data_IF_205558249004
#
_entry.id   IF_205558249004
#
_cell.length_a   1.000
_cell.length_b   1.000
_cell.length_c   1.000
_cell.angle_alpha   90.00
_cell.angle_beta   90.00
_cell.angle_gamma   90.00
#
_symmetry.space_group_name_H-M   'P 1'
#
loop_
_entity.id
_entity.type
_entity.pdbx_description
1 polymer ?
#
# COMPACT_ATOMS: atom_id res chain seq x y z
N UNK A 1 4.98 0.33 31.14
CA UNK A 1 6.40 0.84 32.08
C UNK A 1 7.10 0.86 30.95
N UNK A 2 7.63 2.02 30.23
CA UNK A 2 9.40 1.67 29.71
C UNK A 2 10.42 1.65 30.44
N UNK A 3 11.05 0.78 30.69
CA UNK A 3 12.45 1.05 31.48
C UNK A 3 13.67 0.99 30.75
N UNK A 4 14.69 2.13 31.05
CA UNK A 4 15.82 2.22 30.89
C UNK A 4 16.96 1.16 30.90
N UNK A 5 17.60 0.37 29.78
CA UNK A 5 18.60 -0.52 30.63
C UNK A 5 20.03 -0.21 29.51
N UNK A 6 20.97 0.54 30.50
CA UNK A 6 22.37 0.36 29.59
C UNK A 6 22.63 -0.84 29.44
N UNK A 7 23.13 -0.93 27.97
CA UNK A 7 24.07 -1.83 27.74
C UNK A 7 25.30 -1.52 26.28
N UNK A 8 26.45 -1.29 27.13
CA UNK A 8 27.62 -0.58 26.01
C UNK A 8 27.89 0.80 26.40
N UNK A 9 27.26 1.16 26.57
CA UNK A 9 27.37 2.68 27.16
C UNK A 9 25.97 3.88 25.70
N UNK A 10 25.74 2.84 25.07
CA UNK A 10 24.59 3.74 24.57
C UNK A 10 23.36 3.07 25.18
N UNK A 11 22.28 4.25 25.42
CA UNK A 11 21.16 4.70 26.26
C UNK A 11 19.81 3.87 24.97
N UNK A 12 19.53 2.49 24.86
CA UNK A 12 18.72 2.26 23.96
C UNK A 12 17.12 1.92 24.48
N UNK A 13 15.86 2.51 23.92
CA UNK A 13 15.08 2.30 24.39
C UNK A 13 14.14 1.03 24.35
N UNK A 14 14.33 0.09 24.95
CA UNK A 14 13.64 -1.63 25.01
C UNK A 14 11.94 -1.24 25.47
N UNK A 15 11.16 -1.29 24.34
CA UNK A 15 9.69 -1.72 24.70
C UNK A 15 8.99 -2.45 24.58
N UNK A 16 8.82 -3.24 25.05
CA UNK A 16 7.61 -4.57 25.85
C UNK A 16 6.39 -4.09 24.91
N UNK A 17 6.17 -5.92 23.94
CA UNK A 17 5.08 -5.41 23.12
C UNK A 17 3.54 -5.31 23.39
N UNK A 18 2.93 -5.11 23.13
CA UNK A 18 1.55 -4.62 23.19
C UNK A 18 0.91 -4.31 21.47
N UNK A 19 -0.51 -4.66 21.01
CA UNK A 19 -0.52 -4.82 19.87
C UNK A 19 -0.60 -3.21 18.76
N UNK A 20 -0.12 -2.85 17.75
CA UNK A 20 -0.33 -1.98 17.10
C UNK A 20 -1.73 -0.88 17.67
N UNK A 21 -1.23 0.09 17.99
CA UNK A 21 -2.30 1.39 18.63
C UNK A 21 -1.44 2.69 19.49
N UNK A 22 -0.07 2.64 19.54
CA UNK A 22 0.62 4.17 20.50
C UNK A 22 1.29 4.19 19.36
N UNK A 23 0.83 6.20 19.20
CA UNK A 23 1.80 6.73 18.77
C UNK A 23 2.77 7.09 19.83
N UNK A 24 3.78 6.64 19.87
CA UNK A 24 5.32 7.40 20.75
C UNK A 24 5.45 8.53 20.32
N UNK A 25 5.46 9.81 21.02
CA UNK A 25 6.14 11.24 20.89
C UNK A 25 7.14 10.57 21.67
N UNK A 26 8.35 10.96 20.45
CA UNK A 26 9.42 10.60 21.62
C UNK A 26 10.66 12.37 21.86
N UNK A 27 10.69 12.80 23.09
CA UNK A 27 11.87 14.12 23.15
C UNK A 27 12.88 13.66 22.85
N UNK A 28 13.84 13.96 22.32
CA UNK A 28 14.96 13.96 22.24
C UNK A 28 15.49 14.98 22.44
N UNK A 29 16.66 15.03 23.72
CA UNK A 29 17.27 15.88 24.02
C UNK A 29 18.77 15.78 23.78
N UNK A 30 18.99 16.80 22.46
CA UNK A 30 20.65 17.21 22.29
C UNK A 30 20.89 18.00 23.54
N UNK A 31 22.70 17.51 23.65
CA UNK A 31 23.77 17.52 24.68
C UNK A 31 24.32 18.78 24.19
N UNK A 32 23.80 20.07 23.25
CA UNK A 32 24.27 21.08 23.23
C UNK A 32 22.86 22.12 22.42
N UNK A 33 21.71 21.73 22.14
CA UNK A 33 20.86 22.79 22.43
C UNK A 33 19.48 22.11 22.32
N UNK A 34 19.20 23.26 22.99
CA UNK A 34 17.35 23.26 23.58
C UNK A 34 16.30 23.20 22.98
N UNK A 35 16.43 22.58 21.58
CA UNK A 35 15.27 23.07 20.50
C UNK A 35 14.82 21.15 20.83
N UNK A 36 13.22 21.39 21.56
CA UNK A 36 12.80 19.74 21.32
C UNK A 36 12.31 19.97 20.34
N UNK A 37 11.87 18.73 19.90
CA UNK A 37 11.34 18.33 18.47
C UNK A 37 10.23 17.19 18.47
N UNK A 38 9.02 17.01 17.88
CA UNK A 38 8.14 15.95 17.93
C UNK A 38 8.72 14.72 16.51
N UNK A 39 9.44 13.70 16.82
CA UNK A 39 9.09 12.64 16.11
C UNK A 39 8.38 11.89 16.51
N UNK A 40 7.77 11.09 15.01
CA UNK A 40 6.41 10.40 15.20
C UNK A 40 7.15 8.96 14.70
N UNK A 41 7.53 7.91 15.57
CA UNK A 41 7.47 6.62 15.96
C UNK A 41 6.43 5.72 15.98
N UNK A 42 6.04 5.20 14.89
CA UNK A 42 4.97 3.71 15.31
C UNK A 42 6.03 2.58 15.45
N UNK A 43 6.42 2.11 16.00
CA UNK A 43 6.35 0.42 15.93
C UNK A 43 4.98 -0.63 16.27
N UNK A 44 5.04 -1.47 14.87
CA UNK A 44 4.04 -2.06 15.04
C UNK A 44 4.84 -3.83 13.96
N UNK A 45 4.76 -4.58 15.48
CA UNK A 45 5.27 -5.64 15.25
C UNK A 45 4.12 -6.59 15.15
N UNK A 46 3.66 -7.45 14.42
CA UNK A 46 2.22 -8.22 13.97
C UNK A 46 2.58 -9.43 13.80
N UNK A 47 2.24 -10.60 14.39
CA UNK A 47 2.12 -11.90 14.32
C UNK A 47 1.59 -12.01 13.48
N UNK A 48 1.44 -12.86 12.34
CA UNK A 48 0.19 -13.53 11.57
C UNK A 48 0.69 -15.20 12.12
N UNK A 49 -0.25 -16.09 12.32
CA UNK A 49 -0.35 -17.42 12.49
C UNK A 49 0.30 -17.84 11.54
N UNK A 50 1.73 -18.58 11.47
CA UNK A 50 2.78 -18.85 11.07
C UNK A 50 3.58 -18.64 9.85
N UNK A 51 4.04 -17.34 9.92
CA UNK A 51 4.47 -16.19 9.66
C UNK A 51 4.99 -15.57 9.98
N UNK A 52 6.60 -15.22 10.21
CA UNK A 52 7.29 -14.09 10.86
C UNK A 52 7.36 -13.01 9.89
N UNK A 53 6.99 -11.75 9.25
CA UNK A 53 6.89 -10.51 8.71
C UNK A 53 7.48 -9.69 9.42
N UNK A 54 9.02 -9.69 8.97
CA UNK A 54 9.29 -8.38 9.44
C UNK A 54 9.84 -7.06 8.70
N UNK A 55 8.55 -6.23 9.40
CA UNK A 55 8.48 -4.92 9.14
C UNK A 55 10.18 -4.00 9.49
N UNK A 56 10.68 -3.84 8.31
CA UNK A 56 11.42 -2.82 8.57
C UNK A 56 10.98 -1.48 7.90
N UNK A 57 11.13 -1.04 9.78
CA UNK A 57 10.25 0.17 9.96
C UNK A 57 11.40 1.23 10.23
N UNK A 58 12.30 2.06 9.77
CA UNK A 58 12.78 3.53 9.94
C UNK A 58 12.25 4.24 9.51
N UNK A 59 12.30 5.45 10.60
CA UNK A 59 11.69 6.67 11.21
C UNK A 59 12.35 7.57 10.15
N UNK A 60 11.38 7.84 9.38
CA UNK A 60 11.58 9.11 8.73
C UNK A 60 11.32 10.04 9.14
N UNK A 61 12.18 10.40 10.03
CA UNK A 61 12.02 12.23 10.85
C UNK A 61 11.56 12.81 9.90
N UNK A 62 11.22 14.27 10.35
CA UNK A 62 10.50 15.36 9.31
C UNK A 62 11.62 15.79 8.80
N UNK A 63 10.94 16.33 8.21
CA UNK A 63 11.65 17.36 7.10
C UNK A 63 12.36 18.69 7.87
N UNK A 64 11.86 18.94 9.38
CA UNK A 64 12.46 19.80 9.51
C UNK A 64 13.95 19.32 10.94
N UNK A 65 14.36 17.97 10.99
CA UNK A 65 15.25 17.83 11.76
C UNK A 65 16.42 17.90 10.45
N UNK A 66 17.19 18.64 10.94
CA UNK A 66 19.21 18.37 10.49
C UNK A 66 19.61 17.18 10.92
N UNK A 67 19.01 15.82 11.23
CA UNK A 67 19.68 14.77 11.63
C UNK A 67 18.72 13.74 11.22
N UNK A 68 17.50 14.05 10.00
CA UNK A 68 16.83 12.98 8.94
C UNK A 68 17.45 11.78 8.45
N UNK A 69 17.32 10.50 8.95
CA UNK A 69 18.02 9.73 7.92
C UNK A 69 17.85 9.90 6.88
N UNK A 70 16.52 9.31 6.59
CA UNK A 70 15.76 9.73 5.04
C UNK A 70 14.89 11.40 4.72
N UNK A 71 16.10 12.72 4.63
CA UNK A 71 15.51 14.08 4.10
C UNK A 71 15.22 13.51 2.79
N UNK A 72 13.59 14.81 2.46
CA UNK A 72 13.12 14.67 1.19
C UNK A 72 14.60 14.95 0.26
N UNK A 73 14.67 14.53 -0.95
CA UNK A 73 15.83 15.00 -2.06
C UNK A 73 15.09 14.51 -3.51
N UNK A 74 15.32 15.61 -4.21
CA UNK A 74 15.07 14.96 -5.92
C UNK A 74 16.02 13.75 -6.04
N UNK A 75 15.48 12.91 -6.94
CA UNK A 75 16.90 11.88 -7.10
C UNK A 75 17.30 10.84 -6.20
N UNK A 76 16.74 10.71 -5.36
CA UNK A 76 17.53 9.85 -4.12
C UNK A 76 16.92 9.04 -4.12
N UNK A 77 15.26 9.36 -3.92
CA UNK A 77 14.20 8.13 -3.81
C UNK A 77 13.93 6.96 -4.75
N UNK A 78 13.47 5.99 -4.73
CA UNK A 78 13.50 4.98 -5.91
C UNK A 78 12.02 4.07 -5.57
N UNK A 79 10.95 3.47 -6.02
CA UNK A 79 9.89 2.76 -5.24
C UNK A 79 9.81 1.25 -6.56
N UNK A 80 9.63 0.23 -5.76
CA UNK A 80 9.56 -0.97 -6.35
C UNK A 80 8.38 -1.47 -6.48
N UNK A 81 7.44 -1.64 -7.14
CA UNK A 81 6.28 -1.53 -7.25
C UNK A 81 5.51 -3.01 -8.33
N UNK A 82 4.54 -3.86 -7.91
CA UNK A 82 3.43 -4.03 -8.99
C UNK A 82 2.73 -3.75 -9.57
N UNK A 83 2.56 -3.60 -10.64
CA UNK A 83 0.58 -3.30 -11.12
C UNK A 83 -0.28 -3.63 -10.33
N UNK A 84 0.16 -5.53 -10.13
CA UNK A 84 -0.85 -6.84 -9.76
C UNK A 84 -1.49 -5.84 -8.18
N UNK A 85 -0.65 -5.40 -7.38
CA UNK A 85 -0.64 -5.40 -6.03
C UNK A 85 -1.53 -4.44 -5.95
N UNK A 86 -2.56 -4.59 -4.68
CA UNK A 86 -3.03 -3.34 -4.35
C UNK A 86 -2.42 -2.84 -3.64
N UNK A 87 -1.53 -2.98 -2.77
CA UNK A 87 -1.20 -2.30 -1.81
C UNK A 87 0.29 -1.27 -2.03
N UNK A 88 0.72 -1.57 -3.34
CA UNK A 88 2.12 -0.74 -4.54
C UNK A 88 0.91 0.03 -4.61
N UNK A 89 -0.43 -0.46 -5.80
CA UNK A 89 -1.16 0.50 -6.69
C UNK A 89 -1.24 2.25 -5.50
N UNK A 90 -1.44 1.84 -4.21
CA UNK A 90 -1.86 2.94 -3.20
C UNK A 90 -0.59 3.60 -3.67
N UNK A 91 0.99 3.55 -3.80
CA UNK A 91 1.58 4.81 -3.64
C UNK A 91 1.55 5.09 -5.35
N UNK A 92 1.42 4.28 -5.77
CA UNK A 92 1.67 4.60 -7.49
C UNK A 92 0.45 5.90 -7.47
N UNK A 93 -0.67 5.40 -7.24
CA UNK A 93 -1.76 6.87 -6.95
C UNK A 93 -1.42 7.97 -6.59
N UNK A 94 -1.30 7.66 -5.56
CA UNK A 94 -0.39 8.81 -4.30
C UNK A 94 0.73 9.34 -5.26
N UNK A 95 1.92 8.74 -6.28
CA UNK A 95 2.94 9.33 -6.87
C UNK A 95 1.92 10.32 -7.86
N UNK A 96 0.96 9.86 -8.48
CA UNK A 96 0.58 10.58 -9.69
C UNK A 96 -0.19 12.32 -9.11
N UNK A 97 -1.20 11.77 -7.86
CA UNK A 97 -1.62 12.55 -7.48
C UNK A 97 -0.77 13.81 -6.58
N UNK A 98 0.26 13.65 -6.38
CA UNK A 98 1.22 14.48 -5.77
C UNK A 98 2.22 15.20 -6.67
N UNK A 99 2.38 14.78 -7.91
CA UNK A 99 3.19 15.24 -9.12
C UNK A 99 4.46 14.38 -8.86
N UNK A 100 4.63 13.44 -8.08
CA UNK A 100 6.32 12.93 -8.08
C UNK A 100 6.55 12.28 -8.75
N UNK A 101 6.58 12.10 -10.45
CA UNK A 101 6.97 11.38 -11.34
C UNK A 101 8.28 11.74 -11.90
N UNK A 102 8.85 12.91 -11.43
CA UNK A 102 10.10 13.67 -11.89
C UNK A 102 10.78 13.44 -10.59
N UNK A 103 10.48 12.89 -9.51
CA UNK A 103 11.37 13.27 -8.07
C UNK A 103 11.40 11.60 -7.54
N UNK A 104 10.93 10.94 -7.70
CA UNK A 104 10.90 9.52 -7.27
C UNK A 104 10.71 8.63 -8.69
N UNK A 105 11.71 7.79 -8.87
CA UNK A 105 11.53 7.03 -10.07
C UNK A 105 10.93 5.93 -9.54
N UNK A 106 10.39 4.64 -11.03
CA UNK A 106 9.96 3.41 -10.22
C UNK A 106 10.27 2.44 -10.68
N UNK A 107 10.15 1.17 -10.65
CA UNK A 107 10.74 -0.09 -11.00
C UNK A 107 9.12 -1.13 -11.14
N UNK A 108 9.01 -1.56 -12.05
CA UNK A 108 7.58 -2.55 -12.22
C UNK A 108 8.28 -3.69 -12.59
N UNK A 109 7.54 -4.30 -11.21
CA UNK A 109 8.18 -6.01 -11.16
C UNK A 109 7.10 -6.27 -11.92
N UNK A 110 7.64 -8.10 -12.64
CA UNK A 110 7.43 -9.10 -13.12
C UNK A 110 5.14 -9.02 -12.16
N UNK A 111 4.27 -9.36 -13.49
CA UNK A 111 3.27 -9.79 -12.66
C UNK A 111 3.42 -11.39 -12.22
N UNK A 112 4.16 -12.29 -13.01
CA UNK A 112 4.23 -13.61 -12.44
C UNK A 112 5.15 -13.63 -10.78
N UNK A 113 4.65 -13.87 -9.96
CA UNK A 113 5.03 -14.52 -8.56
C UNK A 113 5.24 -15.48 -8.84
N UNK A 114 6.88 -15.74 -8.47
CA UNK A 114 6.98 -17.02 -8.61
C UNK A 114 7.51 -18.09 -7.21
N UNK A 115 7.99 -19.04 -6.93
CA UNK A 115 8.76 -19.77 -6.08
C UNK A 115 9.63 -18.72 -5.15
N UNK A 116 10.46 -18.13 -6.41
CA UNK A 116 11.77 -16.94 -5.61
C UNK A 116 10.85 -15.60 -5.26
N UNK A 117 9.80 -15.11 -5.60
CA UNK A 117 9.23 -14.35 -5.63
C UNK A 117 8.86 -13.22 -6.39
N UNK A 118 9.26 -11.71 -6.37
CA UNK A 118 8.98 -10.43 -7.30
C UNK A 118 10.39 -10.94 -8.18
N UNK A 119 10.21 -10.86 -9.66
CA UNK A 119 11.32 -10.52 -10.29
C UNK A 119 11.25 -9.19 -11.56
N UNK A 120 12.08 -9.03 -11.73
CA UNK A 120 12.57 -8.07 -13.15
C UNK A 120 12.49 -8.80 -14.24
N UNK A 121 11.83 -8.18 -15.02
CA UNK A 121 11.99 -8.55 -16.77
C UNK A 121 11.81 -7.37 -17.77
N UNK A 122 11.89 -7.29 -18.94
CA UNK A 122 11.81 -6.14 -19.61
C UNK A 122 10.53 -6.38 -20.10
N UNK A 123 10.22 -4.85 -20.72
CA UNK A 123 9.17 -4.66 -21.45
C UNK A 123 8.55 -5.48 -22.62
N UNK A 124 9.61 -5.98 -23.05
CA UNK A 124 9.71 -6.53 -24.81
C UNK A 124 9.17 -8.21 -24.39
N UNK A 125 9.94 -8.33 -22.84
CA UNK A 125 9.14 -9.76 -22.77
C UNK A 125 7.68 -9.77 -21.94
N UNK A 126 7.33 -8.59 -21.40
CA UNK A 126 6.27 -8.52 -21.12
C UNK A 126 6.21 -7.27 -20.56
N UNK A 127 5.00 -6.57 -21.54
CA UNK A 127 4.50 -4.98 -21.69
C UNK A 127 4.25 -4.50 -20.11
N UNK A 128 4.98 -3.17 -19.93
CA UNK A 128 4.57 -2.75 -18.61
C UNK A 128 5.43 -2.94 -17.17
N UNK A 129 6.33 -4.24 -17.53
CA UNK A 129 7.44 -3.85 -16.37
C UNK A 129 8.80 -3.23 -17.34
N UNK A 130 9.49 -3.41 -16.08
CA UNK A 130 10.86 -3.01 -15.98
C UNK A 130 12.46 -3.83 -15.83
N UNK A 131 13.43 -3.62 -16.24
CA UNK A 131 14.41 -4.44 -15.39
C UNK A 131 15.02 -3.35 -14.35
N UNK A 132 15.63 -3.71 -13.27
CA UNK A 132 16.08 -2.65 -12.14
C UNK A 132 17.22 -2.11 -12.74
N UNK A 133 17.02 -0.76 -13.25
CA UNK A 133 18.52 -0.23 -13.39
C UNK A 133 19.04 0.73 -12.36
N UNK A 134 18.93 0.25 -10.95
CA UNK A 134 19.53 1.53 -9.46
C UNK A 134 20.38 0.26 -9.06
N UNK A 135 19.89 -1.31 -8.97
CA UNK A 135 20.69 -1.81 -8.10
C UNK A 135 21.26 -3.45 -9.24
N UNK A 136 20.73 -3.23 -10.50
CA UNK A 136 20.94 -4.18 -10.95
C UNK A 136 20.67 -5.50 -10.83
N UNK A 137 19.13 -5.95 -9.33
CA UNK A 137 18.90 -7.08 -9.63
C UNK A 137 17.72 -7.74 -10.47
N UNK A 138 18.34 -9.63 -10.02
CA UNK A 138 16.85 -10.16 -10.79
C UNK A 138 15.68 -10.55 -10.13
N UNK A 139 15.78 -10.27 -8.48
CA UNK A 139 14.63 -10.41 -7.62
C UNK A 139 14.73 -9.67 -6.67
N UNK A 140 13.56 -8.96 -6.25
CA UNK A 140 13.32 -8.09 -5.10
C UNK A 140 13.99 -8.51 -4.20
N UNK A 141 13.93 -10.22 -3.51
CA UNK A 141 14.78 -10.55 -2.32
C UNK A 141 16.20 -10.05 -2.66
N UNK A 142 16.77 -10.08 -3.97
CA UNK A 142 17.87 -9.47 -3.68
C UNK A 142 18.24 -8.26 -3.17
N UNK A 143 17.52 -7.09 -2.99
CA UNK A 143 17.82 -6.09 -2.48
C UNK A 143 17.30 -6.07 -0.86
N UNK A 144 16.24 -6.78 -0.40
CA UNK A 144 16.35 -7.20 0.86
C UNK A 144 17.03 -7.45 1.26
N UNK A 145 18.18 -8.30 1.15
CA UNK A 145 18.88 -8.80 1.28
C UNK A 145 20.45 -8.36 1.27
N UNK A 146 20.32 -7.11 0.22
CA UNK A 146 21.50 -6.18 0.25
C UNK A 146 21.38 -5.07 1.46
N UNK A 147 20.29 -4.91 1.99
CA UNK A 147 19.50 -3.99 2.80
C UNK A 147 19.99 -4.54 4.29
N UNK A 148 19.63 -6.29 4.54
CA UNK A 148 20.05 -6.86 5.21
C UNK A 148 20.23 -8.03 5.26
N UNK A 149 21.58 -8.37 4.99
CA UNK A 149 22.22 -10.00 4.49
C UNK A 149 21.19 -11.10 5.60
N UNK A 150 20.81 -10.86 7.00
CA UNK A 150 20.25 -11.78 7.71
C UNK A 150 18.53 -12.04 7.27
N UNK A 151 18.33 -11.10 6.40
CA UNK A 151 16.56 -10.84 5.83
C UNK A 151 16.26 -12.33 5.45
N UNK A 152 14.63 -12.87 5.86
CA UNK A 152 14.90 -14.15 6.21
C UNK A 152 12.52 -14.25 6.09
N UNK A 153 12.37 -13.12 5.73
CA UNK A 153 10.95 -12.97 5.29
C UNK A 153 10.87 -12.35 3.96
N UNK A 154 9.22 -12.68 3.47
CA UNK A 154 9.11 -12.32 2.47
C UNK A 154 9.29 -10.77 1.87
N UNK A 155 10.22 -10.75 0.18
CA UNK A 155 9.82 -9.61 0.20
C UNK A 155 8.80 -9.10 -0.73
N UNK A 156 7.97 -7.55 -0.31
CA UNK A 156 7.01 -7.21 -0.41
C UNK A 156 7.04 -6.31 -1.73
N UNK A 157 6.11 -5.92 -2.36
CA UNK A 157 6.13 -4.58 -3.14
C UNK A 157 4.60 -3.52 -2.15
N UNK A 158 4.71 -2.50 -1.82
CA UNK A 158 5.79 -1.68 -2.65
C UNK A 158 6.84 -1.82 -1.69
N UNK A 159 8.28 -1.33 -2.09
CA UNK A 159 9.40 -1.09 -1.62
C UNK A 159 10.00 0.33 -1.87
N UNK A 160 9.69 0.94 -1.08
CA UNK A 160 11.09 2.71 -0.91
C UNK A 160 12.52 2.56 -0.33
N UNK A 161 12.90 2.94 -1.86
CA UNK A 161 14.32 2.37 -1.87
C UNK A 161 15.08 3.76 -1.79
N UNK A 162 15.89 3.68 -0.49
CA UNK A 162 17.08 4.52 -0.69
C UNK A 162 18.46 4.83 -1.54
N UNK A 163 18.90 5.24 -2.82
CA UNK A 163 19.57 5.24 -3.58
C UNK A 163 20.74 5.21 -3.11
N UNK A 164 20.82 6.27 -2.19
CA UNK A 164 21.88 7.31 -1.52
C UNK A 164 22.54 6.01 -0.51
N UNK A 165 21.97 5.67 0.48
CA UNK A 165 22.33 4.57 1.60
C UNK A 165 22.20 3.36 1.30
N UNK A 166 21.37 2.94 -0.11
CA UNK A 166 21.80 1.38 -0.50
C UNK A 166 20.74 0.52 0.03
N UNK A 167 19.68 1.46 1.14
CA UNK A 167 18.53 0.36 1.86
C UNK A 167 17.48 0.93 1.54
N UNK A 168 16.55 -0.63 2.25
CA UNK A 168 14.84 0.19 2.38
C UNK A 168 14.80 0.96 3.14
N UNK A 169 14.09 2.15 2.66
CA UNK A 169 13.23 3.34 3.73
C UNK A 169 11.85 2.48 4.29
N UNK A 170 10.62 1.97 3.25
CA UNK A 170 9.69 1.26 3.97
C UNK A 170 9.15 0.46 3.35
N UNK A 171 8.67 -0.94 3.49
CA UNK A 171 7.51 -1.13 2.92
C UNK A 171 5.98 -1.50 2.89
N UNK A 172 5.71 -0.73 3.98
CA UNK A 172 4.49 -0.62 4.44
C UNK A 172 3.70 0.47 3.65
N UNK A 173 2.69 0.09 2.96
CA UNK A 173 1.77 1.13 1.85
C UNK A 173 1.33 2.39 2.02
N UNK A 174 0.85 2.13 3.65
CA UNK A 174 0.02 2.77 4.39
C UNK A 174 1.20 4.41 4.89
N UNK A 175 2.06 3.97 5.71
CA UNK A 175 3.29 4.74 5.76
C UNK A 175 3.70 5.84 4.54
N UNK A 176 4.14 5.02 3.36
CA UNK A 176 5.06 5.03 2.30
C UNK A 176 3.92 6.42 2.24
N UNK A 177 2.22 6.18 1.55
CA UNK A 177 1.41 7.51 0.96
C UNK A 177 1.61 8.67 1.88
N UNK A 178 1.83 8.27 3.50
CA UNK A 178 1.37 9.90 3.99
C UNK A 178 2.90 10.73 3.78
N UNK A 179 3.93 9.75 4.12
CA UNK A 179 5.14 10.20 3.66
C UNK A 179 5.21 11.33 2.15
N UNK A 180 4.21 11.31 1.18
CA UNK A 180 4.43 11.81 0.07
C UNK A 180 3.24 12.66 0.10
N UNK A 181 2.48 12.33 0.67
CA UNK A 181 1.97 13.76 1.26
C UNK A 181 2.26 15.12 1.27
N UNK A 182 3.17 15.34 2.30
CA UNK A 182 3.50 16.28 2.41
C UNK A 182 5.35 16.66 2.55
N UNK A 183 5.81 15.59 3.05
CA UNK A 183 7.69 15.65 3.06
C UNK A 183 8.15 16.38 1.46
N UNK A 184 7.36 16.04 0.33
CA UNK A 184 8.32 16.60 -1.29
C UNK A 184 7.93 17.99 -1.51
N UNK A 185 6.69 18.57 -0.77
CA UNK A 185 6.33 19.66 -1.17
C UNK A 185 7.08 20.79 -1.52
N UNK A 186 8.14 21.26 -0.77
CA UNK A 186 9.39 22.00 -1.21
C UNK A 186 10.03 21.91 -2.79
N UNK A 187 9.40 20.67 -3.46
CA UNK A 187 10.32 20.02 -4.56
C UNK A 187 9.78 19.63 -5.63
N UNK A 188 8.29 19.64 -5.34
CA UNK A 188 7.45 19.41 -6.65
C UNK A 188 6.76 21.13 -7.04
N UNK A 189 5.92 21.42 -8.27
CA UNK A 189 4.80 22.10 -8.94
C UNK A 189 4.61 22.38 -7.36
N UNK A 190 3.83 24.07 -7.74
CA UNK A 190 3.12 24.63 -7.04
C UNK A 190 1.72 24.54 -6.98
N UNK A 191 1.59 23.43 -8.10
CA UNK A 191 -0.35 23.36 -7.64
C UNK A 191 -0.12 21.91 -7.09
N UNK A 192 1.06 20.79 -6.95
CA UNK A 192 0.33 19.68 -5.81
C UNK A 192 0.59 20.01 -4.63
N UNK A 193 1.06 21.31 -3.85
CA UNK A 193 1.39 21.48 -2.42
C UNK A 193 0.61 21.95 -1.99
N UNK A 194 0.81 21.44 -0.60
CA UNK A 194 -0.02 21.98 0.46
C UNK A 194 -1.23 21.02 0.58
N UNK A 195 -1.69 20.09 -0.67
CA UNK A 195 -2.26 19.13 -0.97
C UNK A 195 -2.43 17.88 -0.15
N UNK A 196 -2.86 17.65 1.11
CA UNK A 196 -3.43 15.94 1.62
C UNK A 196 -4.39 15.51 1.16
N UNK A 197 -4.31 14.43 1.33
CA UNK A 197 -5.54 13.61 1.61
C UNK A 197 -5.93 12.70 3.32
N UNK A 198 -5.32 13.61 3.72
CA UNK A 198 -4.99 12.84 5.48
C UNK A 198 -5.27 14.29 5.79
N UNK A 199 -6.56 15.38 5.50
CA UNK A 199 -6.63 16.53 6.37
C UNK A 199 -6.95 16.43 8.05
N UNK A 200 -6.32 17.09 8.77
CA UNK A 200 -6.66 17.28 10.16
C UNK A 200 -8.01 17.04 10.48
N UNK A 201 -9.49 17.71 10.16
CA UNK A 201 -10.71 17.53 10.47
C UNK A 201 -11.06 16.24 9.94
N UNK A 202 -10.83 15.77 9.25
CA UNK A 202 -11.41 14.08 8.92
C UNK A 202 -10.62 13.35 9.16
N UNK A 203 -9.18 13.47 9.66
CA UNK A 203 -8.47 12.54 10.40
C UNK A 203 -9.00 11.09 11.13
N UNK A 204 -9.68 11.22 12.31
CA UNK A 204 -10.07 10.30 13.29
C UNK A 204 -11.28 9.88 12.35
N UNK A 205 -11.78 10.10 11.49
CA UNK A 205 -13.24 9.66 10.52
C UNK A 205 -12.07 8.60 9.24
N UNK A 206 -11.03 9.10 9.10
CA UNK A 206 -10.22 8.47 8.08
C UNK A 206 -9.79 7.29 8.67
N UNK A 207 -9.16 7.40 9.89
CA UNK A 207 -8.12 6.04 10.49
C UNK A 207 -8.92 5.65 11.29
N UNK A 208 -10.73 5.67 11.29
CA UNK A 208 -12.05 4.61 11.58
C UNK A 208 -12.24 3.64 10.69
N UNK A 209 -12.30 4.08 9.48
CA UNK A 209 -12.94 3.89 8.17
C UNK A 209 -11.98 3.06 7.24
N UNK A 210 -10.92 3.65 7.54
CA UNK A 210 -9.56 2.71 7.23
C UNK A 210 -9.30 1.25 8.36
N UNK A 211 -9.54 1.46 9.38
CA UNK A 211 -9.47 0.06 10.15
C UNK A 211 -10.17 -0.89 9.91
N UNK A 212 -11.68 -0.86 9.74
CA UNK A 212 -12.38 -1.70 9.43
C UNK A 212 -12.37 -2.22 8.24
N UNK A 213 -12.31 -1.12 7.02
CA UNK A 213 -12.00 -1.31 5.79
C UNK A 213 -11.12 -2.17 5.34
N UNK A 214 -9.73 -2.23 5.64
CA UNK A 214 -8.55 -2.96 5.68
C UNK A 214 -9.04 -4.21 6.17
N UNK A 215 -9.63 -4.61 7.86
CA UNK A 215 -9.98 -6.05 8.11
C UNK A 215 -10.78 -6.73 6.75
N UNK A 216 -12.06 -5.96 7.10
CA UNK A 216 -13.40 -6.50 6.50
C UNK A 216 -13.06 -6.62 5.17
N UNK A 217 -12.78 -5.79 4.34
CA UNK A 217 -12.40 -5.57 2.67
C UNK A 217 -11.54 -5.50 2.06
N UNK A 218 -10.84 -5.07 2.40
CA UNK A 218 -8.96 -4.93 1.59
C UNK A 218 -8.26 -6.29 1.81
N UNK A 219 -8.10 -6.61 3.07
CA UNK A 219 -7.55 -7.70 3.65
C UNK A 219 -8.81 -9.76 3.78
N UNK A 220 -10.16 -8.75 3.74
CA UNK A 220 -10.86 -9.72 3.94
C UNK A 220 -11.53 -10.41 2.49
N UNK A 221 -10.43 -10.14 1.17
CA UNK A 221 -11.01 -10.67 -0.04
C UNK A 221 -9.61 -11.44 0.03
N UNK A 222 -8.54 -11.43 0.56
CA UNK A 222 -7.36 -12.58 1.12
C UNK A 222 -7.97 -13.67 1.54
N UNK A 223 -8.51 -13.31 2.82
CA UNK A 223 -8.93 -14.26 4.09
C UNK A 223 -9.76 -15.20 3.37
N UNK A 224 -10.67 -14.73 2.75
CA UNK A 224 -11.60 -15.28 1.31
C UNK A 224 -11.18 -15.93 0.76
N UNK A 225 -10.62 -15.68 -0.51
CA UNK A 225 -9.74 -16.40 -1.18
C UNK A 225 -8.59 -17.49 -0.88
N UNK A 226 -8.23 -17.44 0.17
CA UNK A 226 -7.03 -18.00 0.56
C UNK A 226 -7.72 -18.94 1.90
N UNK A 227 -8.78 -19.23 2.01
CA UNK A 227 -9.37 -19.91 3.07
C UNK A 227 -9.35 -21.40 2.95
N UNK A 228 -8.82 -22.68 3.61
CA UNK A 228 -8.85 -24.06 3.76
C UNK A 228 -9.78 -24.53 4.04
N UNK A 229 -10.84 -23.78 4.67
CA UNK A 229 -12.20 -24.68 5.08
C UNK A 229 -13.22 -23.91 4.71
N UNK A 230 -14.46 -24.39 4.73
CA UNK A 230 -15.90 -23.78 4.13
C UNK A 230 -16.10 -22.85 5.19
N UNK A 231 -15.99 -23.41 6.43
CA UNK A 231 -16.29 -22.05 7.80
C UNK A 231 -15.57 -20.95 7.78
N UNK A 232 -14.29 -21.21 7.49
CA UNK A 232 -13.17 -20.16 7.23
C UNK A 232 -13.61 -19.27 5.92
N UNK A 233 -14.50 -19.83 5.08
CA UNK A 233 -14.31 -18.86 4.16
C UNK A 233 -16.11 -18.21 4.06
N UNK A 234 -17.20 -19.35 4.50
CA UNK A 234 -18.21 -18.75 4.62
C UNK A 234 -18.26 -17.35 5.26
N UNK A 235 -17.51 -17.11 6.67
CA UNK A 235 -17.49 -16.34 7.35
C UNK A 235 -16.81 -15.10 7.12
N UNK A 236 -15.41 -15.28 6.71
CA UNK A 236 -14.77 -14.25 5.33
C UNK A 236 -15.26 -13.44 4.39
N UNK A 237 -16.16 -14.17 3.65
CA UNK A 237 -16.97 -14.09 2.50
C UNK A 237 -18.22 -13.02 3.21
N UNK A 238 -19.05 -13.65 4.14
CA UNK A 238 -19.81 -12.78 4.50
C UNK A 238 -19.27 -11.21 5.22
N UNK A 239 -18.21 -11.17 5.75
CA UNK A 239 -17.62 -9.82 6.29
C UNK A 239 -17.42 -8.98 5.03
N UNK A 240 -16.59 -9.90 4.26
CA UNK A 240 -16.41 -8.80 2.95
C UNK A 240 -17.88 -7.87 2.92
N UNK A 241 -18.96 -8.90 2.12
CA UNK A 241 -19.98 -8.52 1.71
C UNK A 241 -20.92 -7.56 2.82
N UNK A 242 -20.74 -7.57 4.02
CA UNK A 242 -21.18 -6.83 5.22
C UNK A 242 -20.18 -5.51 4.90
N UNK A 243 -18.81 -5.22 5.14
CA UNK A 243 -18.21 -4.23 4.70
C UNK A 243 -18.50 -3.45 3.35
N UNK A 244 -18.89 -4.33 2.32
CA UNK A 244 -19.66 -3.55 0.93
C UNK A 244 -20.71 -2.55 1.61
N UNK A 245 -21.27 -3.62 2.05
CA UNK A 245 -22.58 -2.99 2.30
C UNK A 245 -22.83 -1.54 3.64
N UNK A 246 -21.37 -1.63 4.05
CA UNK A 246 -21.30 -0.26 4.70
C UNK A 246 -20.84 1.17 4.12
N UNK A 247 -19.90 0.33 3.09
CA UNK A 247 -19.67 1.49 2.33
C UNK A 247 -20.48 1.77 0.90
N UNK A 248 -21.47 1.12 0.75
CA UNK A 248 -22.33 1.32 -0.48
C UNK A 248 -23.20 2.88 0.67
N UNK A 249 -23.89 2.28 1.55
CA UNK A 249 -24.66 3.01 2.86
C UNK A 249 -23.95 4.60 3.15
N UNK A 250 -22.43 4.16 3.16
CA UNK A 250 -21.73 5.86 3.67
C UNK A 250 -21.49 6.60 2.04
N UNK A 251 -21.87 5.93 1.29
CA UNK A 251 -21.44 6.47 -0.47
C UNK A 251 -23.18 7.33 -0.65
N UNK A 252 -24.07 6.35 -0.29
CA UNK A 252 -25.16 7.01 -0.45
C UNK A 252 -25.53 8.08 0.10
N UNK A 253 -25.06 8.78 1.62
CA UNK A 253 -25.12 9.84 2.45
C UNK A 253 -24.29 10.69 2.68
N UNK A 254 -22.80 10.53 1.81
CA UNK A 254 -21.70 11.02 1.74
C UNK A 254 -21.79 12.55 1.28
N UNK A 255 -22.94 12.63 0.40
CA UNK A 255 -22.98 13.59 -0.28
C UNK A 255 -22.32 14.12 -1.88
N UNK A 256 -21.45 12.92 -1.74
CA UNK A 256 -20.58 12.57 -2.76
C UNK A 256 -19.58 13.42 -3.35
N UNK A 257 -18.82 13.53 -4.44
CA UNK A 257 -18.35 12.19 -5.23
C UNK A 257 -17.44 11.36 -4.25
N UNK A 258 -16.79 11.09 -3.06
CA UNK A 258 -16.02 10.92 -2.46
C UNK A 258 -16.69 9.43 -1.16
N UNK A 259 -16.09 9.21 -0.84
CA UNK A 259 -16.67 8.38 0.95
C UNK A 259 -17.31 8.79 1.94
N UNK A 260 -16.44 10.14 2.23
CA UNK A 260 -16.36 11.11 3.10
C UNK A 260 -16.97 12.39 2.47
N UNK A 261 -17.34 12.62 1.26
CA UNK A 261 -18.35 13.45 0.94
C UNK A 261 -17.42 14.17 -0.48
N UNK A 262 -17.06 15.36 -0.20
CA UNK A 262 -16.68 16.32 -1.01
C UNK A 262 -15.11 16.62 -1.61
N UNK A 263 -14.43 15.69 -0.99
CA UNK A 263 -12.88 15.98 -0.59
C UNK A 263 -12.44 14.34 -0.93
N UNK A 264 -11.36 14.25 -1.58
CA UNK A 264 -10.83 13.44 -1.93
C UNK A 264 -9.61 12.86 -0.29
N UNK A 265 -10.06 11.73 -0.37
CA UNK A 265 -9.12 11.47 0.84
C UNK A 265 -8.62 9.99 0.96
N UNK A 266 -7.41 9.40 1.80
CA UNK A 266 -6.64 8.35 1.80
C UNK A 266 -7.44 6.79 1.65
N UNK A 267 -8.72 7.18 2.45
CA UNK A 267 -9.81 6.02 2.52
C UNK A 267 -9.91 5.96 0.63
N UNK A 268 -10.35 6.71 0.27
CA UNK A 268 -10.57 6.10 -1.54
C UNK A 268 -9.67 6.01 -2.14
N UNK A 269 -8.37 6.68 -1.65
CA UNK A 269 -6.65 5.69 -2.36
C UNK A 269 -6.86 4.17 -1.88
N UNK A 270 -6.95 4.27 -0.42
CA UNK A 270 -6.76 2.68 -0.16
C UNK A 270 -7.83 1.98 -0.34
N UNK A 271 -9.26 1.79 -0.75
CA UNK A 271 -10.09 1.33 -1.03
C UNK A 271 -10.11 0.91 -2.45
N UNK A 272 -9.58 2.12 -3.04
CA UNK A 272 -9.64 1.93 -4.68
C UNK A 272 -8.87 0.73 -5.32
N UNK A 273 -8.15 0.52 -4.71
CA UNK A 273 -7.14 -0.72 -5.59
C UNK A 273 -8.20 -1.97 -4.80
N UNK A 274 -8.46 -2.06 -4.06
CA UNK A 274 -9.46 -3.15 -3.89
C UNK A 274 -10.64 -3.44 -5.07
N UNK A 275 -12.07 -2.35 -5.16
CA UNK A 275 -12.95 -2.43 -5.79
C UNK A 275 -12.68 -2.35 -6.78
N UNK A 276 -11.71 -1.93 -7.58
CA UNK A 276 -11.00 -2.03 -9.12
C UNK A 276 -10.59 -3.32 -9.76
N UNK A 277 -10.24 -4.27 -8.31
CA UNK A 277 -9.88 -5.93 -8.40
C UNK A 277 -11.15 -6.55 -8.49
N UNK A 278 -11.81 -6.38 -7.93
CA UNK A 278 -13.07 -7.18 -7.47
C UNK A 278 -14.12 -7.85 -8.23
N UNK A 279 -14.57 -7.43 -9.65
CA UNK A 279 -14.65 -7.69 -10.46
C UNK A 279 -13.93 -8.44 -11.38
N UNK A 280 -12.93 -7.93 -12.28
CA UNK A 280 -11.99 -8.45 -12.75
C UNK A 280 -11.05 -10.11 -11.80
N UNK A 281 -11.02 -9.90 -11.01
CA UNK A 281 -10.47 -11.00 -10.19
C UNK A 281 -11.41 -11.73 -9.03
N UNK A 282 -11.35 -10.79 -7.89
CA UNK A 282 -12.41 -11.25 -6.83
C UNK A 282 -13.11 -11.72 -6.65
N UNK A 283 -14.03 -11.57 -7.43
CA UNK A 283 -15.28 -12.43 -7.78
C UNK A 283 -14.96 -13.95 -8.26
N UNK A 284 -14.64 -14.34 -9.33
CA UNK A 284 -14.30 -15.54 -9.36
C UNK A 284 -12.85 -16.37 -8.83
N UNK A 285 -11.96 -15.30 -8.93
CA UNK A 285 -10.59 -16.23 -8.51
C UNK A 285 -10.60 -16.10 -6.65
N UNK A 286 -11.09 -15.29 -6.15
CA UNK A 286 -11.30 -15.55 -4.53
C UNK A 286 -12.38 -15.83 -4.19
N UNK A 287 -13.73 -16.24 -4.86
CA UNK A 287 -15.09 -16.78 -4.47
C UNK A 287 -16.26 -15.31 -4.21
N UNK A 288 -15.38 -14.29 -3.85
CA UNK A 288 -16.08 -13.45 -3.71
C UNK A 288 -17.14 -12.47 -4.58
N UNK A 289 -18.06 -13.80 -4.57
CA UNK A 289 -19.32 -14.30 -5.31
C UNK A 289 -20.76 -13.87 -5.33
N UNK A 290 -21.22 -13.33 -3.78
CA UNK A 290 -22.24 -12.87 -3.38
C UNK A 290 -22.80 -12.15 -4.49
N UNK A 291 -22.34 -11.12 -4.77
CA UNK A 291 -22.83 -9.70 -5.65
C UNK A 291 -21.20 -9.04 -6.39
N UNK A 292 -21.44 -8.65 -7.72
CA UNK A 292 -20.50 -8.37 -8.65
C UNK A 292 -20.62 -6.45 -7.64
N UNK A 293 -19.50 -6.14 -8.20
CA UNK A 293 -19.93 -4.40 -7.48
C UNK A 293 -20.45 -3.43 -8.61
N UNK A 294 -20.35 -4.04 -9.97
CA UNK A 294 -21.05 -3.32 -11.15
C UNK A 294 -22.49 -3.17 -11.39
N UNK A 295 -23.34 -4.58 -10.71
CA UNK A 295 -24.28 -5.01 -10.65
C UNK A 295 -25.18 -5.01 -9.40
N UNK A 296 -24.27 -4.96 -7.89
CA UNK A 296 -24.89 -5.08 -6.75
C UNK A 296 -25.15 -3.55 -5.61
N UNK A 297 -23.95 -2.55 -6.51
CA UNK A 297 -23.22 -1.76 -5.53
C UNK A 297 -23.65 -0.53 -6.43
N UNK A 298 -24.96 0.03 -6.88
CA UNK A 298 -24.65 1.32 -7.66
C UNK A 298 -24.25 2.38 -7.02
N UNK A 299 -23.80 2.79 -5.83
CA UNK A 299 -22.80 3.80 -5.29
C UNK A 299 -21.68 3.44 -4.98
N UNK A 300 -21.17 2.29 -4.89
CA UNK A 300 -19.46 2.06 -4.56
C UNK A 300 -19.31 1.85 -6.37
N UNK A 301 -20.32 1.43 -7.29
CA UNK A 301 -19.82 1.35 -8.98
C UNK A 301 -19.82 3.10 -9.63
N UNK A 302 -20.79 3.67 -8.92
CA UNK A 302 -20.54 5.63 -9.57
C UNK A 302 -19.00 5.48 -8.98
N UNK A 303 -18.84 5.61 -7.42
CA UNK A 303 -17.38 6.15 -7.20
C UNK A 303 -16.47 5.52 -7.84
N UNK A 304 -16.40 4.07 -8.15
CA UNK A 304 -15.20 3.25 -8.99
C UNK A 304 -15.09 4.40 -10.30
N UNK A 305 -15.90 3.83 -11.09
CA UNK A 305 -16.45 5.02 -12.37
C UNK A 305 -15.80 6.27 -12.22
N UNK A 306 -16.18 7.04 -11.15
CA UNK A 306 -15.47 8.38 -11.02
C UNK A 306 -14.52 8.69 -10.80
N UNK A 307 -13.80 8.05 -9.93
CA UNK A 307 -11.84 7.40 -9.73
C UNK A 307 -11.63 7.14 -11.12
N UNK A 308 -11.72 6.10 -11.44
CA UNK A 308 -10.82 5.98 -13.03
C UNK A 308 -11.11 6.73 -13.93
N UNK A 309 -12.39 7.10 -14.42
CA UNK A 309 -12.29 7.83 -15.57
C UNK A 309 -12.31 9.32 -15.12
N UNK A 310 -12.35 9.79 -14.18
CA UNK A 310 -12.21 11.94 -14.13
C UNK A 310 -10.91 11.56 -13.49
N UNK A 311 -10.27 10.53 -13.02
CA UNK A 311 -8.67 10.77 -12.32
C UNK A 311 -7.44 10.20 -13.02
N UNK A 312 -6.88 10.85 -14.00
CA UNK A 312 -6.01 10.30 -14.38
C UNK A 312 -4.87 9.52 -13.61
N UNK A 313 -4.82 9.81 -12.54
CA UNK A 313 -3.39 9.27 -11.51
C UNK A 313 -4.38 8.08 -11.07
N UNK A 314 -5.58 7.81 -11.14
CA UNK A 314 -6.09 6.59 -10.73
C UNK A 314 -6.44 5.60 -12.16
N UNK A 315 -6.84 6.21 -13.33
CA UNK A 315 -6.59 5.72 -14.86
C UNK A 315 -5.72 4.96 -15.17
N UNK A 316 -4.00 5.77 -15.09
CA UNK A 316 -2.91 5.99 -15.39
C UNK A 316 -2.13 4.71 -15.30
N UNK A 317 -2.25 4.56 -13.82
CA UNK A 317 -1.76 3.13 -12.84
C UNK A 317 -3.03 1.99 -12.85
N UNK A 318 -3.90 1.83 -13.32
CA UNK A 318 -4.22 1.05 -13.23
C UNK A 318 -4.21 -0.21 -14.46
N UNK A 319 -3.31 -1.50 -14.36
CA UNK A 319 -3.03 -2.27 -15.39
C UNK A 319 -3.95 -3.34 -15.56
N UNK A 320 -4.93 -3.76 -16.10
CA UNK A 320 -5.42 -5.01 -15.84
C UNK A 320 -5.40 -6.12 -16.50
N UNK A 321 -4.13 -6.00 -16.84
CA UNK A 321 -3.24 -7.06 -17.56
C UNK A 321 -2.65 -7.96 -16.60
N UNK A 322 -1.54 -6.86 -16.22
CA UNK A 322 -0.93 -7.38 -15.00
C UNK A 322 -1.25 -8.28 -13.65
N UNK A 323 -3.01 -7.18 -13.55
CA UNK A 323 -3.98 -7.91 -12.17
C UNK A 323 -4.08 -9.31 -12.87
N UNK A 324 -5.49 -8.82 -13.57
CA UNK A 324 -5.52 -10.79 -13.96
C UNK A 324 -4.36 -11.61 -14.16
N UNK A 325 -3.39 -11.31 -14.91
CA UNK A 325 -2.27 -12.02 -15.13
C UNK A 325 -1.32 -12.54 -13.71
N UNK A 326 -1.80 -11.61 -12.69
CA UNK A 326 -0.40 -11.90 -11.45
C UNK A 326 -1.61 -12.51 -10.84
N UNK A 327 -2.98 -12.65 -10.30
CA UNK A 327 -3.81 -13.43 -9.45
C UNK A 327 -3.96 -14.64 -10.04
N UNK A 328 -3.84 -15.12 -11.54
CA UNK A 328 -4.71 -16.33 -11.92
C UNK A 328 -3.60 -17.08 -12.64
N UNK A 329 -2.58 -16.41 -12.87
CA UNK A 329 -0.91 -17.04 -13.21
C UNK A 329 -0.15 -17.76 -12.23
N UNK A 330 0.03 -16.81 -10.86
CA UNK A 330 0.88 -17.03 -9.57
C UNK A 330 0.04 -17.67 -8.97
N UNK A 331 -1.27 -18.14 -8.25
CA UNK A 331 -1.83 -18.78 -7.55
C UNK A 331 -2.17 -20.01 -7.96
N UNK A 332 -1.01 -20.67 -8.41
CA UNK A 332 -1.35 -22.37 -8.88
C UNK A 332 -1.94 -22.99 -7.81
N UNK A 333 -1.77 -22.59 -7.15
CA UNK A 333 -2.16 -23.59 -5.93
C UNK A 333 -4.36 -23.46 -6.12
N UNK A 334 -4.78 -22.72 -5.97
CA UNK A 334 -5.95 -22.11 -6.07
C UNK A 334 -6.65 -22.19 -7.94
N UNK A 335 -5.87 -22.19 -8.75
CA UNK A 335 -5.61 -21.96 -10.20
C UNK A 335 -4.96 -22.96 -10.66
N UNK A 336 -5.11 -24.86 -10.81
CA UNK A 336 -4.07 -25.05 -11.56
C UNK A 336 -3.15 -25.23 -12.63
N UNK A 337 -4.35 -24.63 -13.46
CA UNK A 337 -4.03 -24.45 -14.86
C UNK A 337 -3.25 -23.10 -15.44
N UNK A 338 -3.55 -22.08 -14.07
CA UNK A 338 -3.16 -20.93 -14.41
C UNK A 338 -3.85 -20.64 -15.86
N UNK A 339 -5.10 -20.64 -15.95
CA UNK A 339 -5.86 -20.05 -16.95
C UNK A 339 -6.58 -18.64 -16.30
N UNK A 340 -6.34 -17.42 -17.07
CA UNK A 340 -6.72 -16.39 -16.97
C UNK A 340 -8.43 -16.15 -17.95
N UNK A 341 -9.23 -15.69 -16.69
CA UNK A 341 -10.63 -15.57 -17.56
C UNK A 341 -10.71 -14.65 -18.30
N UNK A 342 -11.56 -14.67 -19.51
CA UNK A 342 -11.51 -13.96 -20.66
C UNK A 342 -12.31 -12.59 -19.67
N UNK A 343 -13.12 -12.57 -18.96
CA UNK A 343 -14.68 -11.41 -18.54
C UNK A 343 -13.57 -11.13 -16.92
N UNK A 344 -14.83 -10.43 -16.21
CA UNK A 344 -15.77 -9.88 -17.37
C UNK A 344 -15.09 -8.90 -18.18
N UNK A 345 -16.11 -8.00 -19.43
CA UNK A 345 -16.12 -7.03 -20.44
C UNK A 345 -17.56 -6.33 -20.45
N UNK A 346 -16.48 -4.85 -20.83
CA UNK A 346 -15.30 -4.61 -19.97
C UNK A 346 -14.78 -5.02 -18.66
N UNK A 347 -13.32 -4.87 -18.73
CA UNK A 347 -12.94 -4.65 -17.18
C UNK A 347 -13.62 -3.45 -16.17
N UNK A 348 -13.66 -2.42 -16.88
CA UNK A 348 -14.79 -1.61 -15.58
C UNK A 348 -15.22 -0.50 -16.89
N UNK A 349 -17.02 -0.75 -16.56
CA UNK A 349 -17.72 0.04 -17.55
C UNK A 349 -17.72 1.32 -17.67
N UNK A 350 -17.76 2.21 -19.18
CA UNK A 350 -17.98 3.57 -18.69
C UNK A 350 -18.87 4.13 -17.93
N UNK A 351 -18.44 5.83 -18.40
CA UNK A 351 -19.15 6.73 -16.94
C UNK A 351 -21.22 6.75 -17.13
#
# INVERSE_FOLDING_TARGET
MASLAEVGGEKSLLLSCAPCASRVSVEVESGRSSAKQNCTVVLCVGEELNKVAYWILIAVCSKDSLFARFPPEKNRYHLYVSYACPWAHRTLITRELKGLQGIISVNVVDWYLDAKGWSFTTPDKKPGTTIDEVNGADYLMDLYKKADPDYNARATVPTLWDKKTGTIVSNESSEIIRFLYTEFDDLIDAKYRGITYYPEELASQIDELNSWTYDEINNGVYKTGFAQTQDAYDEHVQRVFNGLDKVEALLERSGGPYILGTTLTETDIRLYPTIVRFDPVYVQHFKCNIRMIRDGYPHIHKWLRNLYWNHDAFKNTTNFEHIKYHYTKSHLQYNPFGITPAGPVPNILPL
#
